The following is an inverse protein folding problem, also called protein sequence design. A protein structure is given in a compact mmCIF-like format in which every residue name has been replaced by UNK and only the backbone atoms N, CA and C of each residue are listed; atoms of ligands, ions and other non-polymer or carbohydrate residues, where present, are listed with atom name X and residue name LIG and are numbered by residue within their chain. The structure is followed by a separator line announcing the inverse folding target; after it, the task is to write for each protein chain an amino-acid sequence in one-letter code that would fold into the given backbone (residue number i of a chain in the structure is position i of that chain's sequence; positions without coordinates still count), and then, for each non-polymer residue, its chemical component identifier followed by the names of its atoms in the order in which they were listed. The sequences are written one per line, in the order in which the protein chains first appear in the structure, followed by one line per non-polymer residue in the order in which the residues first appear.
data_IF_421404653086
#
_entry.id   IF_421404653086
#
_cell.length_a   1.000
_cell.length_b   1.000
_cell.length_c   1.000
_cell.angle_alpha   90.00
_cell.angle_beta   90.00
_cell.angle_gamma   90.00
#
_symmetry.space_group_name_H-M   'P 1'
#
loop_
_entity.id
_entity.type
_entity.pdbx_description
1 polymer ?
#
# COMPACT_ATOMS: atom_id res chain seq x y z
N UNK A 1 4.99 -13.05 9.34
CA UNK A 1 3.77 -12.01 8.80
C UNK A 1 5.30 -11.42 7.83
N UNK A 2 5.42 -11.44 6.04
CA UNK A 2 6.16 -10.50 5.51
C UNK A 2 6.11 -9.25 5.67
N UNK A 3 6.95 -8.28 5.91
CA UNK A 3 6.90 -6.66 5.22
C UNK A 3 6.48 -6.11 3.76
N UNK A 4 6.01 -5.79 3.50
CA UNK A 4 6.49 -5.36 2.28
C UNK A 4 7.02 -3.74 1.69
N UNK A 5 7.69 -3.71 1.57
CA UNK A 5 8.27 -2.60 0.95
C UNK A 5 8.37 -2.36 -1.01
N UNK A 6 7.69 -0.84 -0.77
CA UNK A 6 7.47 -0.03 -1.98
C UNK A 6 8.46 0.68 -2.65
N UNK A 7 9.34 0.74 -3.35
CA UNK A 7 10.62 1.79 -3.86
C UNK A 7 10.60 1.85 -5.47
N UNK A 8 11.04 3.21 -5.63
CA UNK A 8 11.64 3.46 -6.80
C UNK A 8 13.08 2.85 -7.47
N UNK A 9 12.72 2.30 -8.93
CA UNK A 9 13.69 1.57 -9.02
C UNK A 9 15.29 1.91 -9.34
N UNK A 10 15.26 3.32 -9.26
CA UNK A 10 16.63 4.33 -9.20
C UNK A 10 16.88 4.07 -7.34
N UNK A 11 16.00 3.62 -6.71
CA UNK A 11 16.44 3.63 -5.32
C UNK A 11 17.04 1.86 -4.93
N UNK A 12 17.12 1.18 -5.50
CA UNK A 12 17.54 -0.24 -5.96
C UNK A 12 18.91 -0.38 -5.60
N UNK A 13 19.80 0.10 -5.32
CA UNK A 13 21.30 0.64 -5.06
C UNK A 13 21.49 0.98 -3.44
N UNK A 14 20.85 1.81 -3.49
CA UNK A 14 20.81 2.41 -2.01
C UNK A 14 20.15 0.97 -1.27
N UNK A 15 19.31 0.29 -1.45
CA UNK A 15 18.10 -0.24 -0.92
C UNK A 15 18.96 -1.18 -0.26
N UNK A 16 19.30 -2.29 -1.99
CA UNK A 16 20.19 -3.64 -1.84
C UNK A 16 21.17 -3.32 -0.69
N UNK A 17 21.94 -2.01 -0.53
CA UNK A 17 23.12 -1.49 0.27
C UNK A 17 22.98 -2.12 1.44
N UNK A 18 21.56 -1.37 1.95
CA UNK A 18 21.10 -0.98 3.15
C UNK A 18 21.05 -2.55 4.22
N UNK A 19 20.12 -3.18 3.10
CA UNK A 19 19.25 -4.46 3.30
C UNK A 19 20.62 -5.69 3.51
N UNK A 20 21.66 -5.34 2.80
CA UNK A 20 22.61 -6.45 2.75
C UNK A 20 23.38 -6.26 4.47
N UNK A 21 23.40 -4.70 4.67
CA UNK A 21 24.10 -4.09 5.81
C UNK A 21 23.22 -4.80 7.03
N UNK A 22 21.74 -4.66 7.06
CA UNK A 22 20.78 -4.99 8.29
C UNK A 22 21.05 -6.58 7.87
N UNK A 23 21.97 -7.92 7.22
CA UNK A 23 21.76 -9.32 7.56
C UNK A 23 20.60 -9.65 6.57
N UNK A 24 19.85 -9.29 5.52
CA UNK A 24 18.47 -8.99 4.20
C UNK A 24 19.48 -10.08 2.97
N UNK A 25 19.01 -11.32 2.90
CA UNK A 25 19.81 -11.84 1.85
C UNK A 25 18.51 -12.00 0.64
N UNK A 26 18.64 -11.99 -0.35
CA UNK A 26 17.90 -11.93 -2.04
C UNK A 26 17.66 -13.24 -2.39
N UNK A 27 16.18 -13.75 -2.03
CA UNK A 27 15.92 -15.00 -2.23
C UNK A 27 15.81 -15.53 -3.37
N UNK A 28 16.19 -16.33 -4.37
CA UNK A 28 16.56 -16.97 -5.31
C UNK A 28 15.66 -17.66 -5.67
N UNK A 29 15.18 -18.04 -6.95
CA UNK A 29 14.82 -19.34 -7.55
C UNK A 29 15.63 -19.97 -8.26
N UNK A 30 15.78 -21.24 -9.01
CA UNK A 30 16.57 -22.40 -9.49
C UNK A 30 16.37 -20.91 -10.92
N UNK A 31 17.64 -20.54 -11.22
CA UNK A 31 17.52 -20.05 -12.64
C UNK A 31 17.37 -18.49 -12.54
N UNK A 32 17.50 -17.59 -11.41
CA UNK A 32 17.57 -16.58 -10.67
C UNK A 32 18.29 -15.94 -11.13
N UNK A 33 18.65 -14.45 -11.30
CA UNK A 33 20.26 -13.66 -11.20
C UNK A 33 20.86 -13.80 -9.67
N UNK A 34 22.04 -13.22 -10.01
CA UNK A 34 22.70 -13.82 -8.75
C UNK A 34 22.61 -12.57 -7.43
N UNK A 35 22.04 -11.52 -7.75
CA UNK A 35 22.03 -10.50 -6.91
C UNK A 35 20.55 -9.38 -7.29
N UNK A 36 19.85 -9.27 -6.06
CA UNK A 36 18.83 -8.26 -6.53
C UNK A 36 19.16 -6.99 -7.72
N UNK A 37 20.15 -6.44 -7.22
CA UNK A 37 20.41 -5.53 -8.84
C UNK A 37 20.31 -5.88 -9.83
N UNK A 38 21.21 -7.40 -10.15
CA UNK A 38 21.40 -8.10 -11.67
C UNK A 38 19.81 -8.21 -11.94
N UNK A 39 18.61 -8.72 -10.70
CA UNK A 39 17.37 -8.83 -11.45
C UNK A 39 16.78 -7.66 -11.70
N UNK A 40 16.86 -6.98 -11.03
CA UNK A 40 16.29 -5.53 -11.83
C UNK A 40 16.75 -5.13 -12.62
N UNK A 41 18.20 -5.08 -13.06
CA UNK A 41 18.79 -4.43 -14.73
C UNK A 41 17.90 -6.19 -15.49
N UNK A 42 17.80 -6.89 -15.60
CA UNK A 42 17.35 -7.82 -16.30
C UNK A 42 15.87 -7.87 -16.55
N UNK A 43 15.36 -7.14 -15.28
CA UNK A 43 13.65 -7.16 -16.25
C UNK A 43 13.68 -5.54 -16.96
N UNK A 44 14.44 -4.49 -16.15
CA UNK A 44 14.77 -2.77 -17.05
C UNK A 44 15.00 -3.22 -18.54
N UNK A 45 15.92 -4.40 -18.80
CA UNK A 45 16.43 -4.49 -20.40
C UNK A 45 15.40 -5.69 -20.87
N UNK A 46 14.34 -5.88 -20.64
CA UNK A 46 13.52 -6.53 -20.86
C UNK A 46 12.16 -5.59 -20.94
N UNK A 47 12.21 -4.42 -20.68
CA UNK A 47 10.96 -3.59 -21.07
C UNK A 47 10.98 -3.12 -22.29
N UNK A 48 10.50 -3.07 -23.31
CA UNK A 48 9.97 -2.44 -24.26
C UNK A 48 10.48 -0.86 -24.29
N UNK A 49 11.11 -0.53 -24.65
CA UNK A 49 12.09 1.22 -24.75
C UNK A 49 10.70 2.35 -24.71
N UNK A 50 9.63 1.89 -25.36
CA UNK A 50 8.54 2.48 -25.48
C UNK A 50 7.86 3.18 -24.29
N UNK A 51 8.22 1.67 -23.53
CA UNK A 51 7.40 2.01 -21.78
C UNK A 51 8.27 2.27 -21.05
N UNK A 52 9.64 2.70 -21.20
CA UNK A 52 10.75 3.11 -20.25
C UNK A 52 10.57 4.90 -20.60
N UNK A 53 9.50 5.52 -20.35
CA UNK A 53 9.14 7.02 -20.69
C UNK A 53 9.81 7.48 -18.93
N UNK A 54 10.16 8.55 -19.40
CA UNK A 54 11.37 9.55 -17.83
C UNK A 54 10.43 9.93 -17.41
N UNK A 55 9.52 9.76 -16.93
CA UNK A 55 8.75 9.71 -15.56
C UNK A 55 7.50 9.49 -15.55
N UNK A 56 7.36 8.64 -14.17
CA UNK A 56 5.93 7.88 -13.95
C UNK A 56 4.69 8.55 -14.20
N UNK A 57 4.82 10.00 -14.22
CA UNK A 57 3.55 10.59 -14.58
C UNK A 57 3.04 10.19 -16.03
N UNK A 58 3.44 9.85 -17.34
CA UNK A 58 3.44 9.65 -18.23
C UNK A 58 3.21 7.95 -18.29
N UNK A 59 2.64 7.16 -17.09
CA UNK A 59 2.20 5.97 -16.97
C UNK A 59 0.81 6.16 -17.05
N UNK A 60 0.26 6.02 -18.41
CA UNK A 60 -1.37 6.08 -18.66
C UNK A 60 -1.86 4.87 -18.10
N UNK A 61 -1.57 3.90 -18.33
CA UNK A 61 -1.72 2.15 -18.24
C UNK A 61 -1.28 1.86 -16.73
N UNK A 62 -2.56 0.99 -16.04
CA UNK A 62 -2.32 0.42 -14.57
C UNK A 62 -0.93 -0.69 -14.84
N UNK A 63 -0.86 -1.39 -16.15
CA UNK A 63 0.39 -2.00 -16.58
C UNK A 63 1.12 -1.42 -16.23
N UNK A 64 1.17 -0.18 -16.76
CA UNK A 64 2.73 0.43 -16.06
C UNK A 64 3.55 0.55 -14.88
N UNK A 65 2.51 1.03 -14.26
CA UNK A 65 2.22 0.95 -12.36
C UNK A 65 2.36 -0.28 -12.14
N UNK A 66 2.78 -1.27 -12.18
CA UNK A 66 3.00 -2.35 -11.79
C UNK A 66 4.19 -2.53 -11.21
N UNK A 67 4.40 -3.37 -10.20
CA UNK A 67 5.85 -3.83 -9.49
C UNK A 67 6.34 -4.75 -9.72
N UNK A 68 7.43 -4.68 -10.15
CA UNK A 68 7.86 -6.36 -9.40
C UNK A 68 8.50 -6.63 -8.26
N UNK A 69 8.45 -7.88 -7.62
CA UNK A 69 7.97 -8.26 -6.63
C UNK A 69 9.74 -9.34 -6.94
N UNK A 70 10.55 -8.95 -5.53
CA UNK A 70 11.26 -9.67 -5.01
C UNK A 70 11.35 -9.79 -3.07
N UNK A 71 11.52 -11.21 -3.27
CA UNK A 71 11.63 -11.59 -1.59
C UNK A 71 12.78 -11.79 -0.61
N UNK A 72 13.16 -11.18 0.28
CA UNK A 72 14.10 -11.19 0.92
C UNK A 72 13.93 -12.10 2.65
N UNK A 73 15.23 -12.74 2.51
CA UNK A 73 15.06 -13.34 4.30
C UNK A 73 16.30 -12.90 4.84
N UNK A 74 15.88 -12.89 6.33
CA UNK A 74 17.12 -12.28 7.29
C UNK A 74 17.76 -13.83 7.47
N UNK A 75 19.00 -13.77 7.32
CA UNK A 75 20.15 -15.00 8.15
C UNK A 75 20.00 -14.75 9.15
N UNK A 76 19.70 -15.47 10.29
CA UNK A 76 19.39 -15.77 11.71
C UNK A 76 20.76 -14.90 12.31
N UNK A 77 20.53 -13.79 13.63
CA UNK A 77 21.15 -13.40 14.50
C UNK A 77 20.87 -14.07 15.85
N UNK A 78 20.77 -14.69 16.27
CA UNK A 78 20.48 -15.60 17.49
C UNK A 78 19.57 -14.89 18.50
N UNK A 79 18.32 -14.41 18.42
CA UNK A 79 17.12 -13.50 19.38
C UNK A 79 15.82 -13.34 18.55
N UNK A 80 14.80 -14.04 19.01
CA UNK A 80 13.64 -14.07 19.29
C UNK A 80 12.59 -12.74 18.85
N UNK A 81 12.73 -12.28 17.25
CA UNK A 81 12.23 -11.44 16.57
C UNK A 81 11.57 -12.50 15.39
N UNK A 82 10.44 -13.19 15.17
CA UNK A 82 10.16 -14.11 14.53
C UNK A 82 9.31 -12.97 13.29
N UNK A 83 9.26 -12.21 13.38
CA UNK A 83 8.31 -11.63 12.48
C UNK A 83 8.86 -10.28 11.55
N UNK A 84 9.98 -10.53 11.75
CA UNK A 84 11.12 -9.87 10.86
C UNK A 84 11.95 -10.27 9.57
N UNK A 85 12.09 -11.85 9.62
CA UNK A 85 12.66 -12.60 9.13
C UNK A 85 12.12 -12.44 7.70
N UNK A 86 11.27 -11.82 6.81
CA UNK A 86 10.74 -12.04 5.59
C UNK A 86 10.63 -10.75 5.40
N UNK A 87 10.99 -10.09 4.08
CA UNK A 87 10.35 -8.73 3.32
C UNK A 87 10.32 -8.98 1.77
N UNK A 88 9.13 -8.46 1.34
CA UNK A 88 8.72 -8.33 0.14
C UNK A 88 9.10 -7.00 -0.71
N UNK A 89 10.00 -6.98 -1.36
CA UNK A 89 9.93 -5.63 -2.30
C UNK A 89 9.59 -5.37 -3.73
N UNK A 90 8.55 -4.42 -3.29
CA UNK A 90 7.63 -3.95 -4.93
C UNK A 90 8.91 -3.03 -5.17
N UNK A 91 9.48 -3.20 -6.29
CA UNK A 91 10.23 -2.23 -7.18
C UNK A 91 9.07 -1.80 -8.28
N UNK A 92 9.23 -0.69 -7.93
CA UNK A 92 7.99 0.52 -9.38
C UNK A 92 8.72 1.12 -10.06
N UNK A 93 8.19 1.31 -11.11
CA UNK A 93 9.03 2.52 -12.48
C UNK A 93 8.19 3.95 -12.23
N UNK A 94 7.40 3.91 -11.39
CA UNK A 94 6.50 5.09 -11.23
C UNK A 94 6.71 5.34 -9.71
N UNK A 95 6.10 6.42 -9.00
CA UNK A 95 6.34 7.01 -8.03
C UNK A 95 5.41 5.62 -7.32
N UNK A 96 6.30 5.89 -6.24
CA UNK A 96 5.46 4.58 -5.01
C UNK A 96 3.63 4.17 -4.69
N UNK A 97 3.45 5.59 -4.53
CA UNK A 97 1.64 6.10 -4.14
C UNK A 97 1.34 5.73 -5.27
N UNK A 98 1.75 5.98 -6.65
CA UNK A 98 0.79 5.53 -7.87
C UNK A 98 0.82 4.13 -7.98
N UNK A 99 2.00 3.55 -7.54
CA UNK A 99 1.34 1.84 -7.74
C UNK A 99 0.08 1.39 -6.25
N UNK A 100 0.72 2.15 -4.96
CA UNK A 100 -0.40 1.82 -4.30
C UNK A 100 -1.77 1.86 -4.78
N UNK A 101 -2.07 3.27 -5.28
CA UNK A 101 -3.14 3.77 -5.92
C UNK A 101 -3.98 2.46 -6.92
N UNK A 102 -2.86 2.04 -7.90
CA UNK A 102 -3.26 0.98 -8.51
C UNK A 102 -3.91 -0.26 -8.06
N UNK A 103 -3.52 -0.30 -6.73
CA UNK A 103 -3.94 -1.87 -6.06
C UNK A 103 -5.37 -2.01 -6.17
N UNK A 104 -5.83 -3.54 -6.70
CA UNK A 104 -7.26 -3.61 -6.58
C UNK A 104 -8.08 -3.98 -5.42
N UNK A 105 -8.12 -3.22 -4.53
CA UNK A 105 -8.94 -3.33 -3.43
C UNK A 105 -8.56 -1.66 -2.52
N UNK A 106 -9.25 -1.06 -1.99
CA UNK A 106 -9.42 0.10 -1.18
C UNK A 106 -8.87 -0.32 0.41
N UNK A 107 -8.70 -1.69 0.77
CA UNK A 107 -7.83 -1.54 1.87
C UNK A 107 -6.54 -2.08 1.72
N UNK A 108 -6.03 -1.94 0.60
CA UNK A 108 -4.74 -2.24 0.41
C UNK A 108 -3.83 -1.00 0.16
N UNK A 109 -4.70 -0.09 -0.19
CA UNK A 109 -4.50 1.54 -0.07
C UNK A 109 -3.83 1.78 1.29
N UNK A 110 -3.67 1.22 1.89
CA UNK A 110 -3.27 1.80 3.38
C UNK A 110 -1.92 1.30 3.22
N UNK A 111 -0.85 2.57 3.55
CA UNK A 111 0.48 2.63 3.10
C UNK A 111 1.15 3.66 4.46
N UNK A 112 2.61 3.14 4.41
CA UNK A 112 3.58 4.18 5.63
C UNK A 112 4.60 4.72 4.95
N UNK A 113 5.42 5.72 5.44
CA UNK A 113 6.34 6.50 4.69
C UNK A 113 6.98 6.73 6.01
N UNK A 114 8.49 7.38 6.12
CA UNK A 114 8.94 7.27 7.26
C UNK A 114 8.44 8.77 8.10
N UNK A 115 7.69 9.51 7.19
CA UNK A 115 6.89 10.41 8.35
C UNK A 115 5.49 10.22 8.83
N UNK A 116 4.63 9.43 8.08
CA UNK A 116 3.56 9.30 8.77
C UNK A 116 3.06 8.08 7.64
N UNK A 117 1.66 7.58 8.41
CA UNK A 117 0.80 6.84 8.37
C UNK A 117 -0.37 7.05 7.35
N UNK A 118 -0.65 6.43 6.42
CA UNK A 118 -1.65 6.97 5.43
C UNK A 118 -2.60 5.95 5.09
N UNK A 119 -3.92 6.29 5.64
CA UNK A 119 -5.07 5.93 4.91
C UNK A 119 -6.18 6.16 4.10
N UNK A 120 -6.26 6.02 2.69
CA UNK A 120 -7.20 6.76 1.73
C UNK A 120 -8.86 6.64 1.97
N UNK A 121 -9.15 5.13 2.39
CA UNK A 121 -10.32 4.42 2.89
C UNK A 121 -10.75 4.60 4.10
N UNK A 122 -10.46 5.28 4.85
CA UNK A 122 -10.32 4.89 6.31
C UNK A 122 -11.31 4.35 7.21
N UNK A 123 -12.72 5.07 6.41
CA UNK A 123 -14.11 5.10 7.23
C UNK A 123 -15.22 3.74 6.71
N UNK A 124 -14.41 3.70 5.19
CA UNK A 124 -15.67 2.34 4.63
C UNK A 124 -14.35 1.27 4.80
N UNK A 125 -13.25 0.92 5.26
CA UNK A 125 -12.15 0.35 5.49
C UNK A 125 -12.25 0.01 7.15
N UNK A 126 -12.26 0.86 7.73
CA UNK A 126 -11.93 0.21 9.46
C UNK A 126 -13.28 0.79 10.24
N UNK A 127 -14.31 1.87 9.80
CA UNK A 127 -15.43 2.06 10.70
C UNK A 127 -16.41 1.20 9.75
N UNK A 128 -16.29 0.60 8.73
CA UNK A 128 -17.50 0.21 7.98
C UNK A 128 -17.44 -1.69 7.71
N UNK A 129 -16.45 -1.69 8.14
CA UNK A 129 -15.59 -2.80 7.61
C UNK A 129 -15.95 -3.64 5.74
N UNK A 130 -15.24 -2.89 4.93
CA UNK A 130 -15.55 -2.40 3.57
C UNK A 130 -14.04 -2.15 2.95
N UNK A 131 -14.21 -3.25 1.78
CA UNK A 131 -13.34 -3.42 1.28
C UNK A 131 -13.39 -3.20 -0.41
N UNK A 132 -13.44 -1.49 -1.04
CA UNK A 132 -14.07 -1.72 -2.73
C UNK A 132 -12.77 -2.11 -3.07
N UNK A 133 -13.27 -3.38 -4.44
CA UNK A 133 -12.48 -2.92 -5.85
C UNK A 133 -12.56 -1.98 -6.55
N UNK A 134 -11.38 -1.52 -6.60
CA UNK A 134 -10.61 -0.29 -7.52
C UNK A 134 -10.71 -0.49 -8.66
N UNK A 135 -9.93 -1.65 -9.35
CA UNK A 135 -9.57 -1.87 -10.09
C UNK A 135 -10.46 -1.76 -11.56
N UNK A 136 -10.12 -1.29 -12.99
CA UNK A 136 -10.75 -1.01 -13.97
C UNK A 136 -10.41 -1.95 -15.01
N UNK A 137 -8.94 -2.40 -15.07
CA UNK A 137 -8.35 -3.24 -16.14
C UNK A 137 -8.00 -4.50 -15.04
N UNK A 138 -8.23 -5.95 -15.75
CA UNK A 138 -7.60 -7.08 -15.45
C UNK A 138 -6.38 -6.95 -16.19
N UNK A 139 -5.74 -7.36 -15.45
CA UNK A 139 -3.77 -7.58 -15.68
C UNK A 139 -3.42 -8.96 -15.53
N UNK A 140 -2.60 -9.47 -16.79
CA UNK A 140 -1.89 -10.50 -16.34
C UNK A 140 -1.83 -11.16 -15.09
N UNK A 141 -0.52 -9.70 -14.90
CA UNK A 141 -0.27 -10.29 -13.38
C UNK A 141 -1.18 -10.13 -12.32
N UNK A 142 -2.12 -9.94 -12.43
CA UNK A 142 -3.27 -10.59 -11.75
C UNK A 142 -3.43 -12.40 -11.11
N UNK A 143 -2.76 -12.99 -11.83
CA UNK A 143 -1.80 -14.22 -11.22
C UNK A 143 -1.10 -14.00 -10.46
N UNK A 144 -0.08 -13.38 -10.30
CA UNK A 144 0.61 -13.17 -9.08
C UNK A 144 -0.08 -12.32 -7.72
N UNK A 145 -0.72 -11.80 -8.10
CA UNK A 145 -1.76 -11.24 -7.12
C UNK A 145 -2.58 -11.77 -6.98
N UNK A 146 -2.67 -13.10 -7.12
CA UNK A 146 -3.58 -14.46 -5.99
C UNK A 146 -2.82 -14.06 -5.10
N UNK A 147 -1.55 -13.86 -4.74
CA UNK A 147 -0.85 -13.32 -3.34
C UNK A 147 -1.72 -12.48 -2.49
N UNK A 148 -1.52 -11.23 -2.95
CA UNK A 148 -1.94 -10.43 -2.31
C UNK A 148 -3.50 -10.65 -2.24
N UNK A 149 -4.36 -11.07 -3.20
CA UNK A 149 -5.95 -11.11 -3.37
C UNK A 149 -5.93 -12.04 -2.33
N UNK A 150 -5.31 -13.33 -2.39
CA UNK A 150 -5.34 -14.49 -1.36
C UNK A 150 -5.20 -14.04 0.19
N UNK A 151 -4.07 -13.03 0.28
CA UNK A 151 -3.33 -12.35 1.72
C UNK A 151 -5.21 -11.44 1.86
N UNK A 152 -5.29 -11.03 1.24
CA UNK A 152 -6.35 -9.82 1.68
C UNK A 152 -8.04 -10.47 1.91
N UNK A 153 -8.45 -11.44 1.00
CA UNK A 153 -9.02 -12.19 1.41
C UNK A 153 -9.11 -12.88 2.48
N UNK A 154 -7.76 -13.59 3.05
CA UNK A 154 -7.63 -14.58 4.66
C UNK A 154 -8.06 -13.51 5.68
N UNK A 155 -6.96 -12.11 5.38
CA UNK A 155 -6.95 -11.05 6.34
C UNK A 155 -8.71 -10.39 6.35
N UNK A 156 -9.40 -9.78 5.52
CA UNK A 156 -10.56 -9.69 5.43
C UNK A 156 -11.27 -10.86 6.35
N UNK A 157 -11.48 -11.97 5.71
CA UNK A 157 -12.50 -12.89 6.56
C UNK A 157 -11.97 -12.88 8.18
N UNK A 158 -10.59 -13.32 8.75
CA UNK A 158 -10.42 -12.76 9.99
C UNK A 158 -10.97 -11.76 10.44
N UNK A 159 -10.76 -10.35 9.93
CA UNK A 159 -11.09 -9.23 10.50
C UNK A 159 -12.50 -8.77 10.54
N UNK A 160 -13.28 -9.40 9.33
CA UNK A 160 -14.90 -8.88 9.67
C UNK A 160 -15.19 -7.89 8.12
N UNK A 161 -13.90 -7.85 7.86
CA UNK A 161 -14.02 -6.72 6.57
C UNK A 161 -14.59 -7.74 5.02
N UNK A 162 -16.08 -7.06 4.40
CA UNK A 162 -16.36 -7.21 3.58
C UNK A 162 -15.42 -7.17 2.37
N UNK A 163 -15.45 -7.55 1.36
CA UNK A 163 -15.29 -7.37 0.43
C UNK A 163 -15.83 -7.20 -1.20
N UNK A 164 -16.23 -5.52 -1.31
CA UNK A 164 -17.08 -5.49 -2.21
C UNK A 164 -16.71 -5.42 -3.56
N UNK A 165 -17.32 -6.34 -4.52
CA UNK A 165 -16.66 -6.49 -5.97
C UNK A 165 -17.70 -5.01 -6.71
N UNK A 166 -17.78 -5.17 -7.83
CA UNK A 166 -18.45 -4.21 -8.96
C UNK A 166 -19.93 -4.68 -8.72
N UNK A 167 -21.05 -3.84 -8.17
CA UNK A 167 -22.16 -4.31 -7.87
C UNK A 167 -23.03 -2.67 -8.08
N UNK A 168 -24.11 -2.58 -8.35
CA UNK A 168 -25.34 -1.70 -8.66
C UNK A 168 -25.38 -0.88 -7.22
N UNK A 169 -25.12 -1.68 -6.13
CA UNK A 169 -26.31 -1.56 -5.03
C UNK A 169 -25.15 -0.06 -3.97
N UNK A 170 -26.26 0.62 -4.00
CA UNK A 170 -25.80 1.90 -3.04
C UNK A 170 -25.15 1.08 -1.48
N UNK A 171 -23.86 2.03 -1.65
CA UNK A 171 -23.28 1.95 0.00
C UNK A 171 -23.63 2.78 0.67
N UNK A 172 -24.24 3.55 1.58
CA UNK A 172 -24.44 4.75 2.11
C UNK A 172 -23.15 5.03 2.96
N UNK A 173 -22.82 6.11 3.32
CA UNK A 173 -21.44 7.04 3.75
C UNK A 173 -20.26 6.25 3.40
N UNK A 174 -20.72 5.60 2.19
CA UNK A 174 -19.16 5.43 1.48
C UNK A 174 -18.18 6.75 1.04
N UNK A 175 -17.14 6.94 1.15
CA UNK A 175 -15.79 7.51 0.53
C UNK A 175 -16.85 7.28 -1.20
N UNK A 176 -16.75 8.21 -1.87
CA UNK A 176 -17.02 8.83 -3.06
C UNK A 176 -16.03 9.66 -3.73
N UNK A 177 -15.85 10.05 -5.01
CA UNK A 177 -15.16 11.01 -5.85
C UNK A 177 -13.71 10.85 -6.16
N UNK A 178 -12.98 11.93 -6.19
CA UNK A 178 -11.80 11.79 -6.05
C UNK A 178 -10.92 12.15 -4.83
N UNK A 179 -10.18 11.04 -4.46
CA UNK A 179 -9.40 10.86 -3.46
C UNK A 179 -8.01 11.52 -3.41
N UNK A 180 -7.27 12.08 -2.75
CA UNK A 180 -6.13 12.65 -2.16
C UNK A 180 -5.15 12.58 -0.94
N UNK A 181 -4.26 12.39 -1.09
CA UNK A 181 -3.58 12.10 0.60
C UNK A 181 -3.93 13.59 1.06
N UNK A 182 -3.98 13.43 2.56
CA UNK A 182 -4.59 14.93 3.18
C UNK A 182 -6.32 15.12 2.76
N UNK A 183 -6.99 14.60 2.12
CA UNK A 183 -8.10 14.97 1.67
C UNK A 183 -8.98 14.80 2.84
N UNK A 184 -10.43 15.37 3.15
CA UNK A 184 -10.90 15.58 4.30
C UNK A 184 -11.67 13.94 5.07
N UNK A 185 -11.06 13.22 3.70
CA UNK A 185 -12.05 11.76 4.05
C UNK A 185 -10.33 10.49 4.44
N UNK A 186 -9.36 11.20 4.32
CA UNK A 186 -8.49 10.59 4.71
C UNK A 186 -7.80 10.59 6.03
N UNK A 187 -7.25 9.46 6.42
CA UNK A 187 -6.30 9.71 7.59
C UNK A 187 -5.01 9.68 7.42
N UNK A 188 -4.39 11.33 7.52
CA UNK A 188 -2.92 10.86 7.65
C UNK A 188 -2.49 11.09 9.37
N UNK A 189 -1.72 10.23 9.90
CA UNK A 189 -0.93 9.92 11.09
C UNK A 189 0.20 10.03 11.37
N UNK A 190 1.02 11.05 11.62
CA UNK A 190 2.14 11.63 11.77
C UNK A 190 3.02 10.41 12.45
N UNK A 191 4.12 9.49 12.02
CA UNK A 191 4.90 8.58 12.99
C UNK A 191 5.35 9.57 13.98
N UNK A 192 5.74 9.26 15.02
CA UNK A 192 6.65 10.07 16.20
C UNK A 192 7.95 9.15 16.37
N UNK A 193 8.89 10.17 16.18
CA UNK A 193 10.46 9.25 16.95
C UNK A 193 9.93 9.00 17.70
N UNK A 194 10.60 7.07 18.00
CA UNK A 194 10.72 6.06 19.47
C UNK A 194 12.02 7.46 20.29
N UNK A 195 12.19 8.28 20.34
CA UNK A 195 12.80 9.20 20.81
C UNK A 195 11.86 10.12 21.90
N UNK A 196 10.43 10.27 21.44
CA UNK A 196 9.31 10.75 22.08
C UNK A 196 8.34 10.43 23.07
N UNK A 197 8.64 8.78 22.71
CA UNK A 197 7.62 7.81 23.54
C UNK A 197 8.53 7.93 25.04
N UNK A 198 9.76 8.21 25.49
CA UNK A 198 10.13 8.63 26.92
C UNK A 198 9.87 9.40 27.10
N UNK A 199 9.84 10.17 26.60
CA UNK A 199 8.83 12.08 27.02
C UNK A 199 7.38 11.31 26.87
N UNK A 200 6.53 10.80 26.94
CA UNK A 200 5.18 10.72 27.25
C UNK A 200 4.74 9.86 28.61
N UNK A 201 5.99 9.05 28.51
CA UNK A 201 5.93 7.99 30.12
C UNK A 201 6.04 9.04 31.79
N UNK A 202 6.88 9.93 31.17
CA UNK A 202 7.26 11.02 32.77
C UNK A 202 6.01 12.18 32.57
N UNK A 203 5.37 12.38 32.05
CA UNK A 203 4.32 13.79 32.50
C UNK A 203 3.09 13.27 32.78
N UNK A 204 2.63 13.50 33.45
CA UNK A 204 1.04 13.47 34.36
C UNK A 204 0.42 14.95 33.16
N UNK A 205 -0.59 14.18 32.02
CA UNK A 205 -0.85 15.56 31.05
C UNK A 205 -2.12 16.73 31.87
N UNK A 206 -1.72 17.74 31.75
CA UNK A 206 -2.45 18.74 31.72
C UNK A 206 -3.65 18.98 30.38
N UNK A 207 -4.95 18.67 31.22
CA UNK A 207 -5.84 19.03 30.06
C UNK A 207 -6.28 18.58 29.05
N UNK A 208 -7.88 18.62 28.56
CA UNK A 208 -8.66 17.60 27.86
C UNK A 208 -9.07 18.25 26.49
N UNK A 209 -8.52 17.30 25.61
CA UNK A 209 -9.13 17.67 24.41
C UNK A 209 -10.41 17.03 24.13
N UNK A 210 -10.74 18.33 23.64
CA UNK A 210 -12.27 18.09 22.91
C UNK A 210 -12.75 17.06 21.47
N UNK A 211 -13.27 16.31 21.65
CA UNK A 211 -13.64 14.74 20.65
C UNK A 211 -14.31 15.31 19.05
N UNK A 212 -13.68 15.09 18.09
CA UNK A 212 -14.22 14.29 16.90
C UNK A 212 -13.24 12.86 16.25
N UNK A 213 -13.74 11.83 16.78
CA UNK A 213 -14.02 10.48 16.53
C UNK A 213 -12.53 9.67 17.08
N UNK A 214 -12.35 9.64 18.16
CA UNK A 214 -10.98 8.66 18.57
C UNK A 214 -11.36 7.46 18.58
N UNK A 215 -11.17 7.00 17.24
CA UNK A 215 -10.16 6.09 17.33
C UNK A 215 -9.55 5.78 18.07
N UNK A 216 -8.98 5.23 19.32
CA UNK A 216 -7.92 5.51 20.04
C UNK A 216 -6.30 5.38 19.33
N UNK A 217 -6.00 6.36 19.69
CA UNK A 217 -4.24 6.30 18.49
C UNK A 217 -3.58 4.64 18.62
N UNK A 218 -3.95 4.14 20.01
CA UNK A 218 -2.96 2.55 20.20
C UNK A 218 -4.07 1.77 19.02
N UNK A 219 -5.37 1.64 19.22
CA UNK A 219 -6.56 0.92 18.38
C UNK A 219 -5.68 1.30 17.00
N UNK A 220 -6.00 2.26 16.34
CA UNK A 220 -5.55 2.56 15.03
C UNK A 220 -4.56 2.65 14.72
N UNK A 221 -3.53 2.69 15.55
CA UNK A 221 -1.91 2.30 15.54
C UNK A 221 -2.07 0.49 15.57
N UNK A 222 -2.53 -0.20 16.41
CA UNK A 222 -2.54 -1.31 16.10
C UNK A 222 -3.27 -2.48 14.63
N UNK A 223 -4.13 -1.73 14.60
CA UNK A 223 -4.78 -2.01 13.74
C UNK A 223 -3.77 -1.73 12.44
N UNK A 224 -3.66 -0.18 12.57
CA UNK A 224 -2.40 -0.32 11.11
C UNK A 224 -1.05 -0.62 11.05
N UNK A 225 -1.04 -1.15 12.20
CA UNK A 225 0.54 -2.61 12.24
C UNK A 225 -0.19 -3.85 11.83
N UNK A 226 -0.92 -3.94 11.55
CA UNK A 226 -1.84 -5.47 11.28
C UNK A 226 -2.62 -5.25 9.60
N UNK A 227 -2.25 -3.90 9.25
CA UNK A 227 -3.04 -3.64 7.77
C UNK A 227 -1.76 -3.09 6.93
N UNK A 228 -0.69 -2.40 7.62
CA UNK A 228 0.40 -1.95 6.83
C UNK A 228 0.99 -2.50 6.00
N UNK A 229 0.92 -3.44 5.01
CA UNK A 229 1.83 -4.58 3.78
C UNK A 229 2.73 -2.91 3.54
N UNK A 230 2.51 -1.93 3.23
CA UNK A 230 3.40 -1.41 2.31
C UNK A 230 4.33 -0.01 2.95
N UNK A 231 5.97 0.31 2.54
CA UNK A 231 6.47 1.09 3.67
C UNK A 231 6.99 1.96 1.84
N UNK A 232 6.99 3.05 2.00
CA UNK A 232 7.18 3.88 1.21
C UNK A 232 8.75 4.70 1.65
N UNK A 233 9.62 4.33 1.20
CA UNK A 233 11.14 5.13 0.98
C UNK A 233 10.57 6.44 1.38
N UNK A 234 11.70 7.24 1.88
CA UNK A 234 11.65 8.36 1.76
C UNK A 234 11.38 9.58 0.90
N UNK A 235 10.19 9.70 0.30
CA UNK A 235 9.70 10.86 -0.72
C UNK A 235 8.89 11.82 -0.18
N UNK A 236 8.10 12.83 -0.83
CA UNK A 236 7.16 13.74 -0.65
C UNK A 236 6.13 13.57 -1.40
N UNK A 237 5.59 13.66 -1.04
CA UNK A 237 3.51 13.18 -1.37
C UNK A 237 2.70 14.54 -1.73
N UNK A 238 2.82 14.65 -3.21
CA UNK A 238 1.24 15.62 -3.61
C UNK A 238 0.81 14.67 -4.65
N UNK A 239 -0.67 14.34 -4.58
CA UNK A 239 -1.48 14.13 -6.02
C UNK A 239 -2.81 13.37 -5.79
N UNK A 240 -3.51 13.35 -6.58
CA UNK A 240 -5.23 12.63 -6.54
C UNK A 240 -5.20 11.79 -7.01
N UNK A 241 -6.70 10.74 -7.00
CA UNK A 241 -6.78 9.50 -7.42
C UNK A 241 -8.48 9.64 -7.19
N UNK A 242 -8.93 9.10 -8.40
CA UNK A 242 -10.75 9.63 -8.75
C UNK A 242 -10.99 7.62 -9.21
N UNK A 243 -12.21 8.33 -7.98
CA UNK A 243 -13.40 6.51 -7.79
C UNK A 243 -14.28 7.20 -8.56
N UNK A 244 -14.71 6.73 -9.81
CA UNK A 244 -16.23 6.86 -10.53
C UNK A 244 -17.19 6.18 -10.20
N UNK A 245 -18.17 7.40 -9.73
CA UNK A 245 -19.23 7.14 -9.72
C UNK A 245 -19.95 6.49 -10.76
N UNK A 246 -20.29 5.07 -11.19
CA UNK A 246 -21.24 4.85 -12.40
C UNK A 246 -22.72 5.35 -12.26
N UNK A 247 -22.64 6.59 -12.45
CA UNK A 247 -24.13 7.24 -12.54
C UNK A 247 -25.08 6.49 -13.65
N UNK A 248 -25.81 5.96 -13.07
CA UNK A 248 -27.03 5.42 -13.79
C UNK A 248 -27.90 6.49 -13.98
N UNK A 249 -27.85 6.79 -15.43
CA UNK A 249 -28.50 7.90 -16.62
C UNK A 249 -30.35 6.77 -16.38
N UNK A 250 -31.60 7.12 -15.52
CA UNK A 250 -32.07 6.32 -15.95
C UNK A 250 -32.50 6.70 -17.56
N UNK A 251 -32.87 5.90 -18.39
CA UNK A 251 -33.74 6.33 -19.93
C UNK A 251 -34.96 6.46 -19.16
N UNK A 252 -35.80 7.20 -18.95
CA UNK A 252 -37.08 7.96 -18.78
C UNK A 252 -37.72 7.67 -19.99
N UNK A 253 -38.24 6.14 -21.10
CA UNK A 253 -38.86 5.82 -21.60
C UNK A 253 -40.39 6.71 -21.24
N UNK A 254 -40.82 7.53 -22.40
CA UNK A 254 -42.35 7.85 -22.11
C UNK A 254 -42.53 7.74 -23.52
N UNK A 255 -43.60 6.31 -23.54
CA UNK A 255 -44.23 5.97 -24.68
C UNK A 255 -45.18 6.94 -25.10
N UNK A 256 -45.48 6.39 -25.87
CA UNK A 256 -47.42 6.82 -27.07
C UNK A 256 -48.05 5.65 -26.04
#
# INVERSE_FOLDING_TARGET
MAVDLCIRVDSVPRTSRFLGKDGFVFMKRPNDPKSFEEAVCLRLAKTIDRKLKSSGDRNSSQSDRSSWIFEFSRIDTDLFCDLRRWLRIHVVRCEPYQHILSLHSSGLMNFMTWKQAVSLFPRSTFALRRSFVSRQEFLQSDQLLSSHKRWLERYAKKEGIKIIGITDKLFPKVEVGSRFIGDKFSWVMEVQPVESLLYMLHYPSPSPFRPKDVISRDFAGQLMVHLLKFWIGAQELRRTTHICEQGSHGYGVRGP
#
